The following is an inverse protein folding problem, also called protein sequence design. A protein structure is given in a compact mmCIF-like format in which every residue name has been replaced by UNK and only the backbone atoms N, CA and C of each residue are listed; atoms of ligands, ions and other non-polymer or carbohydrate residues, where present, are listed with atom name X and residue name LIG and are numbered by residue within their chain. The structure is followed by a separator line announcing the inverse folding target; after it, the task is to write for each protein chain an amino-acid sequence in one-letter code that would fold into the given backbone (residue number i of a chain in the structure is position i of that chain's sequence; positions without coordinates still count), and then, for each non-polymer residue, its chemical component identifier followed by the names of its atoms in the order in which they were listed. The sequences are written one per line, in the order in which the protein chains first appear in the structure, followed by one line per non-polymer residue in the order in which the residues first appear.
data_IF_688488760335
#
_entry.id   IF_688488760335
#
_cell.length_a   1.000
_cell.length_b   1.000
_cell.length_c   1.000
_cell.angle_alpha   90.00
_cell.angle_beta   90.00
_cell.angle_gamma   90.00
#
_symmetry.space_group_name_H-M   'P 1'
#
loop_
_entity.id
_entity.type
_entity.pdbx_description
1 polymer ?
#
# COMPACT_ATOMS: atom_id res chain seq x y z
N UNK A 1 10.63 4.20 9.92
CA UNK A 1 10.67 4.71 8.28
C UNK A 1 10.76 4.02 7.24
N UNK A 2 11.49 2.76 7.69
CA UNK A 2 11.54 2.48 6.31
C UNK A 2 10.20 1.43 6.04
N UNK A 3 9.22 0.97 6.59
CA UNK A 3 7.84 0.34 5.93
C UNK A 3 7.23 1.71 5.58
N UNK A 4 7.18 2.78 5.99
CA UNK A 4 6.31 3.90 5.74
C UNK A 4 7.15 4.63 3.89
N UNK A 5 8.37 4.03 3.71
CA UNK A 5 8.99 4.53 2.20
C UNK A 5 8.26 3.79 1.48
N UNK A 6 8.08 2.43 1.90
CA UNK A 6 7.84 0.91 1.06
C UNK A 6 6.43 1.41 0.49
N UNK A 7 5.50 1.93 1.58
CA UNK A 7 4.20 2.38 1.19
C UNK A 7 4.02 3.33 -0.09
N UNK A 8 4.81 4.46 0.09
CA UNK A 8 5.04 5.13 -1.11
C UNK A 8 5.52 4.56 -2.09
N UNK A 9 6.58 3.80 -2.35
CA UNK A 9 6.96 3.11 -3.44
C UNK A 9 5.89 2.09 -4.28
N UNK A 10 5.16 1.66 -3.28
CA UNK A 10 3.93 0.78 -3.91
C UNK A 10 3.02 1.83 -4.39
N UNK A 11 2.47 2.54 -3.65
CA UNK A 11 1.83 3.60 -4.84
C UNK A 11 2.47 4.26 -5.98
N UNK A 12 3.43 4.83 -5.94
CA UNK A 12 4.05 4.86 -7.31
C UNK A 12 4.23 3.77 -8.47
N UNK A 13 4.51 2.90 -8.19
CA UNK A 13 4.59 1.76 -8.89
C UNK A 13 2.99 1.05 -9.51
N UNK A 14 1.81 1.87 -8.68
CA UNK A 14 0.54 1.17 -9.44
C UNK A 14 -0.26 2.41 -9.88
N UNK A 15 0.19 3.95 -9.84
CA UNK A 15 -0.49 4.66 -10.25
C UNK A 15 -0.98 4.74 -12.10
N UNK A 16 0.22 4.30 -12.60
CA UNK A 16 -0.28 4.05 -14.29
C UNK A 16 -1.05 2.52 -14.55
N UNK A 17 -1.08 1.71 -13.35
CA UNK A 17 -2.15 0.82 -13.57
C UNK A 17 -3.34 1.20 -13.24
N UNK A 18 -3.73 2.32 -12.38
CA UNK A 18 -4.45 2.79 -11.51
C UNK A 18 -5.38 3.62 -13.17
N UNK A 19 -4.48 4.59 -13.86
CA UNK A 19 -5.20 5.23 -14.58
C UNK A 19 -5.45 4.31 -15.94
N UNK A 20 -4.93 3.42 -16.23
CA UNK A 20 -5.06 2.48 -17.53
C UNK A 20 -6.65 1.40 -17.07
N UNK A 21 -6.94 1.91 -15.53
CA UNK A 21 -7.68 0.72 -15.01
C UNK A 21 -9.19 1.88 -15.15
N UNK A 22 -9.04 3.11 -14.33
CA UNK A 22 -9.66 3.88 -14.66
C UNK A 22 -10.39 4.97 -15.74
N UNK A 23 -9.22 5.05 -16.48
CA UNK A 23 -9.24 5.56 -17.57
C UNK A 23 -9.78 5.29 -19.22
N UNK A 24 -8.84 3.69 -19.10
CA UNK A 24 -8.97 3.05 -20.19
C UNK A 24 -9.93 1.76 -20.06
N UNK A 25 -10.48 1.57 -18.94
CA UNK A 25 -11.40 0.27 -18.45
C UNK A 25 -10.53 -1.23 -19.00
N UNK A 26 -9.21 -1.12 -18.58
CA UNK A 26 -8.23 -1.87 -18.24
C UNK A 26 -7.98 -3.45 -17.28
N UNK A 27 -9.04 -4.67 -17.17
CA UNK A 27 -9.55 -5.24 -16.56
C UNK A 27 -8.25 -5.60 -15.58
N UNK A 28 -7.16 -5.84 -16.72
CA UNK A 28 -5.55 -7.01 -16.27
C UNK A 28 -5.26 -5.81 -15.27
N UNK A 29 -5.12 -4.30 -15.25
CA UNK A 29 -4.63 -3.38 -14.65
C UNK A 29 -5.50 -2.91 -13.25
N UNK A 30 -6.87 -3.43 -13.25
CA UNK A 30 -7.51 -3.41 -12.42
C UNK A 30 -6.98 -4.58 -11.12
N UNK A 31 -6.67 -5.75 -12.39
CA UNK A 31 -6.66 -6.92 -11.41
C UNK A 31 -4.91 -6.71 -10.26
N UNK A 32 -4.28 -5.57 -11.02
CA UNK A 32 -2.63 -5.66 -10.41
C UNK A 32 -3.08 -4.61 -9.38
N UNK A 33 -4.33 -3.53 -9.13
CA UNK A 33 -4.22 -2.08 -8.56
C UNK A 33 -4.89 -2.99 -7.33
N UNK A 34 -5.96 -4.07 -7.45
CA UNK A 34 -6.50 -4.65 -6.09
C UNK A 34 -5.71 -5.26 -5.67
N UNK A 35 -4.63 -6.05 -5.99
CA UNK A 35 -3.73 -6.75 -5.33
C UNK A 35 -2.79 -5.97 -4.14
N UNK A 36 -1.87 -4.99 -5.23
CA UNK A 36 -1.23 -4.02 -4.67
C UNK A 36 -2.03 -3.00 -3.23
N UNK A 37 -3.53 -3.16 -3.47
CA UNK A 37 -4.41 -2.13 -2.48
C UNK A 37 -4.54 -3.49 -1.23
N UNK A 38 -4.33 -4.76 -1.49
CA UNK A 38 -4.13 -5.82 -0.27
C UNK A 38 -3.19 -5.59 0.33
N UNK A 39 -1.84 -5.31 -0.19
CA UNK A 39 -0.34 -5.52 0.27
C UNK A 39 -0.22 -4.10 1.10
N UNK A 40 -0.59 -3.02 0.63
CA UNK A 40 -0.63 -1.83 1.27
C UNK A 40 -1.65 -1.75 2.66
N UNK A 41 -2.92 -2.39 2.70
CA UNK A 41 -3.69 -2.70 3.55
C UNK A 41 -2.65 -3.02 4.88
N UNK A 42 -1.92 -4.18 4.39
CA UNK A 42 -1.10 -5.44 5.36
C UNK A 42 -0.08 -4.69 6.32
N UNK A 43 1.27 -3.76 4.87
CA UNK A 43 2.40 -2.75 5.54
C UNK A 43 1.27 -1.68 6.28
N UNK A 44 0.45 -0.98 6.12
CA UNK A 44 -0.25 0.03 6.92
C UNK A 44 -0.55 -0.94 8.37
N UNK A 45 -1.16 -2.04 8.58
CA UNK A 45 -1.58 -2.53 9.50
C UNK A 45 -0.09 -2.93 10.12
N UNK A 46 0.89 -3.49 9.65
CA UNK A 46 2.04 -3.56 10.17
C UNK A 46 2.57 -2.53 10.67
N UNK A 47 2.36 -1.20 10.21
CA UNK A 47 3.37 0.30 10.65
C UNK A 47 1.99 0.39 11.99
N UNK A 48 1.17 0.35 11.89
CA UNK A 48 0.35 0.58 13.03
C UNK A 48 0.80 -0.27 14.21
N UNK A 49 0.72 -1.29 14.03
CA UNK A 49 1.20 -2.29 15.21
C UNK A 49 2.52 -2.01 15.83
N UNK A 50 3.78 -1.59 15.05
CA UNK A 50 4.66 -1.10 14.70
C UNK A 50 4.75 -0.17 16.30
N UNK A 51 3.98 1.28 15.62
CA UNK A 51 3.61 2.31 16.37
C UNK A 51 2.78 1.88 17.84
N UNK A 52 2.23 1.27 18.11
CA UNK A 52 1.60 0.58 18.87
C UNK A 52 2.29 -0.05 20.14
N UNK A 53 3.49 -0.99 19.68
CA UNK A 53 4.07 -1.48 20.53
C UNK A 53 5.50 -0.92 20.88
N UNK A 54 5.67 0.90 19.91
CA UNK A 54 6.51 1.39 20.78
C UNK A 54 6.25 2.00 21.91
N UNK A 55 5.20 2.70 21.54
CA UNK A 55 4.14 3.24 22.43
C UNK A 55 4.21 2.77 24.15
N UNK A 56 3.79 1.39 24.08
CA UNK A 56 3.53 0.63 24.91
C UNK A 56 4.68 0.10 25.51
N UNK A 57 5.83 -0.14 25.03
CA UNK A 57 7.15 -0.39 25.21
C UNK A 57 7.98 0.79 26.38
N UNK A 58 7.36 2.24 25.70
CA UNK A 58 7.64 3.64 26.50
C UNK A 58 7.32 3.43 27.77
N UNK A 59 6.23 2.34 28.09
CA UNK A 59 5.52 2.71 29.61
C UNK A 59 6.39 1.89 30.73
#
# INVERSE_FOLDING_TARGET
MEKFSKVKELLASIEADAEKFYNAGNSAAGTRVRKAMQDLKVLAQEIRSEVTEKKNSEK
#
